data_IF_771340366363
#
_entry.id   IF_771340366363
#
_cell.length_a   1.000
_cell.length_b   1.000
_cell.length_c   1.000
_cell.angle_alpha   90.00
_cell.angle_beta   90.00
_cell.angle_gamma   90.00
#
_symmetry.space_group_name_H-M   'P 1'
#
loop_
_entity.id
_entity.type
_entity.pdbx_description
1 polymer ?
#
# COMPACT_ATOMS: atom_id res chain seq x y z
N UNK A 1 -11.29 7.16 -0.89
CA UNK A 1 -9.88 7.41 0.31
C UNK A 1 -10.32 6.72 0.69
N UNK A 2 -8.81 6.16 0.48
CA UNK A 2 -8.34 4.35 1.20
C UNK A 2 -7.56 4.83 2.66
N UNK A 3 -8.47 3.81 3.70
CA UNK A 3 -8.21 3.61 4.93
C UNK A 3 -7.69 1.99 5.59
N UNK A 4 -6.69 2.07 5.92
CA UNK A 4 -6.23 0.67 6.52
C UNK A 4 -5.40 0.75 7.78
N UNK A 5 -5.07 -0.54 8.51
CA UNK A 5 -4.23 -0.29 9.89
C UNK A 5 -3.24 -0.79 9.59
N UNK A 6 -1.94 -0.52 9.40
CA UNK A 6 -0.72 -1.05 9.65
C UNK A 6 -0.50 -2.26 10.54
N UNK A 7 0.96 -3.28 10.85
CA UNK A 7 0.97 -3.77 11.45
C UNK A 7 2.05 -3.53 13.22
N UNK A 8 2.47 -2.16 12.91
CA UNK A 8 2.56 -1.59 14.41
C UNK A 8 1.12 -0.82 15.34
N UNK A 9 -0.20 -1.10 14.60
CA UNK A 9 -1.65 -0.52 14.78
C UNK A 9 -1.68 0.46 14.55
N UNK A 10 -1.26 1.52 13.62
CA UNK A 10 -1.69 2.51 13.02
C UNK A 10 -2.23 3.17 11.91
N UNK A 11 -3.09 3.56 12.14
CA UNK A 11 -4.56 4.02 11.05
C UNK A 11 -3.74 5.22 9.92
N UNK A 12 -3.75 4.33 9.01
CA UNK A 12 -3.40 5.57 7.56
C UNK A 12 -4.59 5.54 6.86
N UNK A 13 -4.80 7.28 6.41
CA UNK A 13 -5.68 7.50 5.90
C UNK A 13 -5.21 8.61 4.79
N UNK A 14 -5.94 7.64 3.08
CA UNK A 14 -5.17 8.35 1.90
C UNK A 14 -6.33 9.01 0.94
N UNK A 15 -5.67 10.40 0.23
CA UNK A 15 -6.90 10.79 -0.56
C UNK A 15 -6.34 10.10 -1.93
N UNK A 16 -7.38 9.27 -2.50
CA UNK A 16 -7.01 8.90 -3.86
C UNK A 16 -7.06 9.80 -4.80
N UNK A 17 -7.47 11.04 -4.66
CA UNK A 17 -7.23 12.06 -6.02
C UNK A 17 -6.14 12.63 -6.03
N UNK A 18 -4.85 12.06 -5.16
CA UNK A 18 -3.34 12.24 -5.43
C UNK A 18 -2.41 11.19 -5.66
N UNK A 19 -3.08 10.14 -5.90
CA UNK A 19 -2.58 8.50 -5.84
C UNK A 19 -1.90 8.58 -7.33
N UNK A 20 -0.85 8.58 -7.75
CA UNK A 20 -0.16 7.96 -8.60
C UNK A 20 0.11 6.38 -8.79
N UNK A 21 0.61 6.01 -7.97
CA UNK A 21 1.18 4.60 -8.26
C UNK A 21 1.42 3.37 -6.81
N UNK A 22 0.98 2.63 -6.72
CA UNK A 22 1.37 1.38 -5.37
C UNK A 22 2.60 0.30 -5.68
N UNK A 23 3.89 0.56 -4.92
CA UNK A 23 4.95 -0.10 -4.94
C UNK A 23 4.38 -1.39 -4.10
N UNK A 24 4.64 -2.75 -4.49
CA UNK A 24 4.33 -3.42 -3.74
C UNK A 24 5.51 -4.83 -3.77
N UNK A 25 6.52 -4.78 -2.26
CA UNK A 25 7.06 -5.74 -1.96
C UNK A 25 6.84 -6.81 -1.34
N UNK A 26 7.52 -8.33 -1.01
CA UNK A 26 6.92 -9.26 0.14
C UNK A 26 7.78 -9.02 0.70
N UNK A 27 7.59 -8.66 2.11
CA UNK A 27 8.46 -8.71 3.34
C UNK A 27 9.33 -10.19 3.54
N UNK A 28 8.02 -10.99 3.92
CA UNK A 28 8.28 -12.06 4.19
C UNK A 28 6.94 -13.67 4.03
N UNK A 29 6.73 -13.84 4.66
CA UNK A 29 5.41 -14.77 3.99
C UNK A 29 4.14 -14.55 4.27
N UNK A 30 4.62 -13.61 5.36
CA UNK A 30 2.83 -13.08 6.32
C UNK A 30 2.76 -11.72 6.05
N UNK A 31 3.96 -11.23 5.57
CA UNK A 31 3.92 -9.39 5.56
C UNK A 31 4.14 -8.89 4.35
N UNK A 32 4.01 -7.57 3.93
CA UNK A 32 4.16 -7.09 2.54
C UNK A 32 4.17 -5.67 3.20
N UNK A 33 5.50 -5.09 2.60
CA UNK A 33 5.89 -3.31 2.38
C UNK A 33 5.22 -2.99 1.10
N UNK A 34 4.06 -1.65 1.70
CA UNK A 34 3.86 -1.21 0.68
C UNK A 34 4.73 0.28 0.62
N UNK A 35 4.92 0.90 -0.54
CA UNK A 35 5.14 2.21 -0.51
C UNK A 35 4.07 2.73 -1.94
N UNK A 36 3.68 3.86 -1.06
CA UNK A 36 2.37 4.37 -1.98
C UNK A 36 3.19 5.91 -2.50
N UNK A 37 2.92 5.84 -3.68
CA UNK A 37 3.25 7.13 -4.26
C UNK A 37 1.66 8.48 -4.63
N UNK A 38 2.05 9.52 -4.37
CA UNK A 38 1.02 10.74 -4.50
C UNK A 38 1.73 11.65 -5.11
N UNK A 39 0.52 12.82 -5.51
CA UNK A 39 1.46 13.86 -5.67
C UNK A 39 2.01 15.14 -4.72
N UNK A 40 2.84 15.38 -4.54
CA UNK A 40 3.21 16.42 -3.42
C UNK A 40 4.09 15.26 -2.31
N UNK A 41 3.72 15.85 -0.93
CA UNK A 41 5.76 15.02 0.17
C UNK A 41 5.08 13.53 0.28
N UNK A 42 6.26 12.85 0.72
CA UNK A 42 6.46 11.60 -0.24
C UNK A 42 6.13 9.91 0.46
N UNK A 43 6.52 9.43 -0.17
CA UNK A 43 6.31 8.29 0.08
C UNK A 43 6.32 7.79 1.83
N UNK A 44 5.42 7.15 2.69
CA UNK A 44 5.91 6.54 3.53
C UNK A 44 5.54 4.76 3.29
N UNK A 45 6.89 4.28 3.47
CA UNK A 45 6.88 2.93 3.21
C UNK A 45 6.20 2.41 4.70
N UNK A 46 5.14 1.59 4.41
CA UNK A 46 4.18 0.76 5.42
C UNK A 46 4.31 -1.01 5.29
N UNK A 47 4.41 -1.18 6.39
CA UNK A 47 4.00 -2.88 6.38
C UNK A 47 2.91 -3.67 6.97
N UNK A 48 2.35 -3.84 6.20
CA UNK A 48 0.88 -4.49 6.51
C UNK A 48 0.84 -5.94 6.47
N UNK A 49 -0.49 -6.59 6.65
CA UNK A 49 -0.11 -7.89 6.96
C UNK A 49 -0.66 -8.54 4.76
N UNK A 50 -0.22 -9.28 4.81
CA UNK A 50 -1.30 -10.08 3.31
C UNK A 50 -2.28 -9.78 3.19
N UNK A 51 -3.28 -9.79 4.06
CA UNK A 51 -4.55 -10.09 3.79
C UNK A 51 -5.11 -8.78 3.62
N UNK A 52 -4.45 -7.51 4.27
CA UNK A 52 -4.54 -5.79 4.31
C UNK A 52 -3.54 -5.52 2.99
N UNK A 53 -2.75 -5.98 2.38
CA UNK A 53 -2.08 -5.40 1.35
C UNK A 53 -2.86 -5.85 -0.09
N UNK A 54 -3.70 -7.26 0.02
CA UNK A 54 -4.52 -7.53 -0.60
C UNK A 54 -5.80 -7.51 -1.11
N UNK A 55 -6.41 -6.73 0.11
CA UNK A 55 -7.69 -5.67 0.57
C UNK A 55 -7.11 -3.96 -0.24
N UNK A 56 -6.36 -3.51 0.04
CA UNK A 56 -5.26 -2.64 -0.60
C UNK A 56 -5.57 -2.62 -2.31
N UNK A 57 -5.13 -3.74 -3.03
CA UNK A 57 -4.99 -3.70 -3.87
C UNK A 57 -5.96 -3.84 -4.88
N UNK A 58 -7.06 -4.48 -4.13
CA UNK A 58 -8.56 -4.87 -4.83
C UNK A 58 -8.97 -3.42 -4.72
N UNK A 59 -8.68 -2.27 -4.11
CA UNK A 59 -9.82 -1.12 -3.68
C UNK A 59 -9.28 -0.30 -4.66
N UNK A 60 -7.77 -0.11 -4.71
CA UNK A 60 -6.85 0.46 -5.59
C UNK A 60 -7.22 0.04 -7.34
N UNK A 61 -7.94 -0.80 -7.63
CA UNK A 61 -8.30 -1.61 -8.51
C UNK A 61 -7.77 -1.94 -9.80
N UNK A 62 -6.23 -2.99 -9.13
CA UNK A 62 -5.47 -3.47 -9.60
C UNK A 62 -5.06 -2.56 -11.02
N UNK A 63 -5.20 -1.51 -10.88
CA UNK A 63 -4.67 -0.81 -12.75
C UNK A 63 -3.14 -0.05 -12.20
N UNK A 64 -2.64 0.32 -11.51
CA UNK A 64 -1.45 1.25 -11.08
C UNK A 64 -0.65 0.14 -9.78
N UNK A 65 -0.97 -0.89 -9.55
CA UNK A 65 -0.02 -2.29 -8.60
C UNK A 65 1.39 -2.52 -9.68
N UNK A 66 2.29 -1.73 -9.11
CA UNK A 66 3.56 -2.61 -9.43
C UNK A 66 4.07 -3.68 -8.86
N UNK A 67 3.59 -5.00 -9.38
CA UNK A 67 3.90 -6.24 -8.22
C UNK A 67 5.38 -6.40 -8.85
N UNK A 68 6.60 -6.23 -7.67
CA UNK A 68 7.86 -6.65 -8.00
C UNK A 68 8.15 -7.67 -7.12
N UNK A 69 8.49 -8.53 -8.50
CA UNK A 69 8.95 -10.07 -8.25
C UNK A 69 10.61 -9.99 -8.54
N UNK A 70 11.54 -10.51 -6.74
CA UNK A 70 13.09 -10.28 -7.23
C UNK A 70 13.53 -11.44 -8.12
#
# INVERSE_FOLDING_TARGET
MLKFVDNQNLEHVFNLENFVHLHVRTSDEKNVTLAIHMLGPHLIPVTVSKATAKQILIELGNQNALEYRP
#
